data_IF_087850839994
#
_entry.id   IF_087850839994
#
_cell.length_a   1.000
_cell.length_b   1.000
_cell.length_c   1.000
_cell.angle_alpha   90.00
_cell.angle_beta   90.00
_cell.angle_gamma   90.00
#
_symmetry.space_group_name_H-M   'P 1'
#
loop_
_entity.id
_entity.type
_entity.pdbx_description
1 polymer ?
#
# COMPACT_ATOMS: atom_id res chain seq x y z
N UNK A 1 -45.97 12.89 -54.43
CA UNK A 1 -44.98 12.20 -54.20
C UNK A 1 -44.61 12.55 -52.80
N UNK A 2 -45.24 11.23 -51.74
CA UNK A 2 -44.88 11.58 -50.93
C UNK A 2 -43.55 10.27 -50.09
N UNK A 3 -42.70 10.51 -49.70
CA UNK A 3 -41.17 10.03 -49.09
C UNK A 3 -41.63 9.20 -48.04
N UNK A 4 -42.81 8.17 -47.91
CA UNK A 4 -42.53 7.50 -46.53
C UNK A 4 -41.27 7.59 -45.74
N UNK A 5 -40.32 7.69 -45.29
CA UNK A 5 -38.73 7.27 -45.18
C UNK A 5 -39.02 6.06 -43.50
N UNK A 6 -38.89 4.84 -44.59
CA UNK A 6 -39.30 3.90 -43.33
C UNK A 6 -37.62 3.43 -42.08
N UNK A 7 -37.92 4.70 -41.16
CA UNK A 7 -36.95 4.62 -39.92
C UNK A 7 -36.55 3.30 -39.17
N UNK A 8 -35.79 2.58 -39.07
CA UNK A 8 -35.80 1.39 -38.20
C UNK A 8 -35.95 1.47 -36.72
N UNK A 9 -36.85 0.63 -36.14
CA UNK A 9 -37.32 0.40 -35.12
C UNK A 9 -36.35 0.52 -33.69
N UNK A 10 -35.15 0.14 -34.41
CA UNK A 10 -33.64 0.10 -33.55
C UNK A 10 -33.75 1.26 -33.11
N UNK A 11 -33.94 2.21 -33.76
CA UNK A 11 -33.21 3.46 -32.96
C UNK A 11 -34.69 3.96 -31.77
N UNK A 12 -35.46 3.92 -31.64
CA UNK A 12 -36.07 4.25 -30.81
C UNK A 12 -36.21 3.68 -29.51
N UNK A 13 -35.55 1.99 -29.40
CA UNK A 13 -35.57 1.60 -27.96
C UNK A 13 -34.34 2.29 -27.53
N UNK A 14 -33.05 2.83 -28.18
CA UNK A 14 -32.18 3.56 -27.64
C UNK A 14 -32.45 4.80 -26.68
N UNK A 15 -33.56 5.75 -27.53
CA UNK A 15 -34.02 6.62 -26.65
C UNK A 15 -34.12 6.89 -25.84
N UNK A 16 -35.32 5.44 -25.43
CA UNK A 16 -35.63 5.66 -24.02
C UNK A 16 -34.76 4.69 -23.27
N UNK A 17 -34.02 4.31 -23.16
CA UNK A 17 -32.90 3.62 -22.32
C UNK A 17 -31.93 5.38 -21.61
N UNK A 18 -31.69 6.27 -22.57
CA UNK A 18 -30.94 7.56 -22.68
C UNK A 18 -32.04 8.31 -21.26
N UNK A 19 -33.01 8.30 -21.75
CA UNK A 19 -34.04 9.07 -20.69
C UNK A 19 -34.03 8.48 -19.54
N UNK A 20 -33.91 7.48 -18.93
CA UNK A 20 -33.80 6.15 -17.86
C UNK A 20 -32.69 6.76 -17.19
N UNK A 21 -31.55 6.79 -18.08
CA UNK A 21 -30.14 7.09 -17.39
C UNK A 21 -30.04 8.78 -16.39
N UNK A 22 -30.69 9.59 -17.68
CA UNK A 22 -30.52 11.22 -17.42
C UNK A 22 -31.71 11.55 -16.23
N UNK A 23 -33.08 10.73 -16.02
CA UNK A 23 -33.74 10.52 -15.06
C UNK A 23 -33.34 10.02 -13.42
N UNK A 24 -32.44 9.26 -13.42
CA UNK A 24 -31.62 8.76 -12.33
C UNK A 24 -30.43 9.35 -12.09
N UNK A 25 -29.89 10.15 -12.91
CA UNK A 25 -28.76 10.68 -12.68
C UNK A 25 -29.18 12.57 -11.90
N UNK A 26 -30.44 13.09 -12.43
CA UNK A 26 -30.76 13.69 -11.98
C UNK A 26 -30.92 13.47 -10.27
N UNK A 27 -31.98 12.47 -10.20
CA UNK A 27 -32.11 12.02 -8.67
C UNK A 27 -31.02 11.70 -7.60
N UNK A 28 -29.59 11.98 -8.44
CA UNK A 28 -28.50 11.85 -7.53
C UNK A 28 -27.98 12.84 -7.42
N UNK A 29 -28.08 14.11 -8.08
CA UNK A 29 -27.50 15.28 -8.43
C UNK A 29 -27.53 16.04 -6.72
N UNK A 30 -28.51 16.39 -6.59
CA UNK A 30 -28.57 17.14 -5.09
C UNK A 30 -27.53 16.16 -3.70
N UNK A 31 -27.89 15.20 -3.94
CA UNK A 31 -27.24 14.31 -3.09
C UNK A 31 -25.34 14.49 -3.09
N UNK A 32 -24.94 14.13 -4.49
CA UNK A 32 -23.71 14.37 -4.79
C UNK A 32 -23.27 15.61 -4.53
N UNK A 33 -23.61 17.12 -4.54
CA UNK A 33 -23.26 18.45 -4.08
C UNK A 33 -23.31 18.52 -3.42
N UNK A 34 -23.75 17.89 -1.99
CA UNK A 34 -23.89 18.32 -0.44
C UNK A 34 -22.60 17.43 -0.12
N UNK A 35 -22.14 16.22 -0.55
CA UNK A 35 -21.19 15.63 -0.39
C UNK A 35 -20.12 15.75 -0.92
N UNK A 36 -20.22 16.33 -2.19
CA UNK A 36 -18.61 16.73 -3.04
C UNK A 36 -17.88 18.40 -1.73
N UNK A 37 -18.48 18.88 -1.17
CA UNK A 37 -18.32 20.44 -0.46
C UNK A 37 -17.28 19.62 1.08
N UNK A 38 -17.60 18.16 1.45
CA UNK A 38 -17.45 17.83 2.36
C UNK A 38 -16.08 16.65 2.38
N UNK A 39 -16.20 16.06 1.14
CA UNK A 39 -15.02 15.38 0.52
C UNK A 39 -13.70 16.71 0.41
N UNK A 40 -14.07 17.35 -0.61
CA UNK A 40 -12.90 18.51 -0.82
C UNK A 40 -13.10 18.78 0.68
N UNK A 41 -13.81 19.31 1.07
CA UNK A 41 -13.01 19.88 2.75
C UNK A 41 -12.00 18.77 3.48
N UNK A 42 -12.54 17.69 3.51
CA UNK A 42 -12.07 16.48 4.10
C UNK A 42 -10.26 16.65 3.39
N UNK A 43 -10.00 16.52 2.39
CA UNK A 43 -9.41 16.38 1.46
C UNK A 43 -8.44 17.31 1.41
N UNK A 44 -8.68 18.77 1.49
CA UNK A 44 -8.27 20.18 1.67
C UNK A 44 -7.64 19.96 3.33
N UNK A 45 -8.59 19.78 3.98
CA UNK A 45 -7.74 19.44 5.54
C UNK A 45 -6.70 18.22 5.78
N UNK A 46 -6.60 16.92 4.94
CA UNK A 46 -5.53 16.10 5.22
C UNK A 46 -4.54 16.58 4.23
N UNK A 47 -4.63 17.40 3.69
CA UNK A 47 -3.66 17.91 2.86
C UNK A 47 -2.23 18.96 3.80
N UNK A 48 -3.36 19.86 4.26
CA UNK A 48 -2.60 21.03 5.57
C UNK A 48 -2.15 20.20 6.51
N UNK A 49 -2.97 18.87 7.08
CA UNK A 49 -2.19 18.50 8.00
C UNK A 49 -0.67 17.78 7.63
N UNK A 50 -0.56 16.82 6.81
CA UNK A 50 0.50 16.27 6.20
C UNK A 50 1.16 17.55 5.84
N UNK A 51 0.91 18.72 5.38
CA UNK A 51 2.35 19.84 5.29
C UNK A 51 2.58 20.60 6.79
N UNK A 52 2.16 20.03 7.55
CA UNK A 52 2.36 20.66 9.23
C UNK A 52 3.28 19.46 9.50
N UNK A 53 3.07 18.31 9.53
CA UNK A 53 3.80 17.38 9.50
C UNK A 53 5.09 17.55 9.31
N UNK A 54 5.14 17.86 7.60
CA UNK A 54 6.32 17.66 7.02
C UNK A 54 6.92 19.17 7.82
N UNK A 55 6.43 20.44 7.67
CA UNK A 55 7.31 21.26 8.23
C UNK A 55 7.73 21.55 9.71
N UNK A 56 7.07 20.84 10.56
CA UNK A 56 7.63 20.50 12.43
C UNK A 56 8.46 19.29 11.88
N UNK A 57 8.80 18.45 11.02
CA UNK A 57 9.90 17.21 11.14
C UNK A 57 10.64 18.23 10.60
N UNK A 58 10.88 18.78 10.56
CA UNK A 58 12.11 19.82 9.77
C UNK A 58 13.45 20.83 10.84
N UNK A 59 13.09 20.79 12.20
CA UNK A 59 13.61 21.13 13.18
C UNK A 59 14.30 20.21 14.49
N UNK A 60 15.41 20.15 13.49
CA UNK A 60 16.04 20.00 14.23
C UNK A 60 17.44 20.25 14.05
N UNK A 61 18.03 21.83 14.09
CA UNK A 61 19.40 22.26 14.43
C UNK A 61 20.91 22.27 15.60
N UNK A 62 21.65 21.75 14.61
CA UNK A 62 23.14 22.35 15.25
C UNK A 62 23.52 21.05 15.52
N UNK A 63 24.78 20.55 16.05
CA UNK A 63 26.42 21.40 15.68
C UNK A 63 27.14 20.80 14.37
N UNK A 64 28.60 21.58 13.84
CA UNK A 64 29.56 21.09 13.58
C UNK A 64 29.74 19.12 13.87
N UNK A 65 28.94 18.65 12.75
CA UNK A 65 29.84 16.84 12.44
C UNK A 65 30.64 16.57 11.85
N UNK A 66 31.62 15.94 12.48
CA UNK A 66 32.93 15.04 11.55
C UNK A 66 32.23 13.70 11.07
N UNK A 67 32.61 13.87 9.44
CA UNK A 67 32.30 12.74 8.78
C UNK A 67 32.55 11.27 9.66
N UNK A 68 33.51 11.44 10.41
CA UNK A 68 33.99 10.08 11.35
C UNK A 68 32.18 9.90 12.42
N UNK A 69 31.92 10.78 12.78
CA UNK A 69 31.03 9.99 13.82
C UNK A 69 29.46 9.63 13.53
N UNK A 70 29.24 9.88 12.29
CA UNK A 70 28.13 9.29 11.76
C UNK A 70 28.61 8.06 11.59
N UNK A 71 29.86 7.55 10.87
CA UNK A 71 30.09 6.03 10.10
C UNK A 71 30.44 5.57 11.28
N UNK A 72 31.03 6.12 12.53
CA UNK A 72 31.61 5.27 13.94
C UNK A 72 30.32 4.70 14.52
N UNK A 73 29.04 5.80 14.55
CA UNK A 73 28.00 5.43 14.77
C UNK A 73 27.11 3.80 14.33
N UNK A 74 27.21 4.05 13.15
CA UNK A 74 27.09 3.06 11.69
C UNK A 74 27.39 1.34 12.21
N UNK A 75 29.49 1.66 12.68
CA UNK A 75 30.05 0.78 13.17
C UNK A 75 29.83 0.21 14.51
N UNK A 76 28.95 0.75 15.01
CA UNK A 76 28.25 0.14 16.60
C UNK A 76 27.03 -0.73 16.17
N UNK A 77 26.30 -0.52 15.25
CA UNK A 77 25.06 -1.01 15.16
C UNK A 77 25.35 -2.28 13.96
N UNK A 78 26.51 -1.62 13.11
CA UNK A 78 26.46 -3.01 12.08
C UNK A 78 28.35 -3.40 11.86
N UNK A 79 28.72 -4.86 12.35
CA UNK A 79 29.90 -5.17 12.03
C UNK A 79 29.89 -5.69 10.30
N UNK A 80 31.21 -5.74 9.84
CA UNK A 80 31.68 -6.21 8.55
C UNK A 80 31.82 -7.69 9.22
N UNK A 81 31.51 -8.60 8.22
CA UNK A 81 32.14 -10.43 8.88
C UNK A 81 33.05 -10.76 8.29
N UNK A 82 33.97 -9.82 7.71
CA UNK A 82 35.29 -9.71 7.01
C UNK A 82 35.96 -8.55 7.68
N UNK A 83 37.23 -9.03 8.39
CA UNK A 83 38.05 -7.95 8.92
C UNK A 83 38.86 -6.44 8.14
N UNK A 84 38.58 -6.66 6.96
CA UNK A 84 38.80 -5.61 6.21
C UNK A 84 37.12 -4.83 5.57
N UNK A 85 37.29 -3.41 6.39
CA UNK A 85 35.99 -2.51 6.21
C UNK A 85 36.09 -2.24 4.38
N UNK A 86 35.25 -2.23 3.87
CA UNK A 86 35.07 -2.17 2.36
C UNK A 86 34.78 -0.34 2.76
N UNK A 87 35.69 -0.28 1.57
CA UNK A 87 35.41 1.30 1.44
C UNK A 87 33.82 1.75 1.09
N UNK A 88 33.54 1.12 0.45
CA UNK A 88 31.53 1.27 0.27
C UNK A 88 30.84 1.63 1.29
N UNK A 89 31.39 1.53 2.82
CA UNK A 89 30.75 2.05 3.74
C UNK A 89 30.80 3.24 4.02
N UNK A 90 32.34 3.94 3.81
CA UNK A 90 31.95 5.39 3.61
C UNK A 90 30.95 6.17 2.84
N UNK A 91 31.25 5.35 1.29
CA UNK A 91 30.27 6.08 0.38
C UNK A 91 28.68 5.50 0.98
N UNK A 92 28.21 4.67 1.75
CA UNK A 92 27.05 4.47 1.93
C UNK A 92 26.65 5.48 3.45
N UNK A 93 27.67 5.98 3.90
CA UNK A 93 27.50 7.02 5.00
C UNK A 93 27.41 8.24 4.34
N UNK A 94 28.05 8.72 3.34
CA UNK A 94 28.18 9.78 2.86
C UNK A 94 27.06 10.47 1.83
N UNK A 95 25.92 9.58 1.31
CA UNK A 95 24.86 9.43 0.52
C UNK A 95 23.65 8.99 1.53
N UNK A 96 23.50 8.23 2.23
CA UNK A 96 22.86 8.32 3.21
C UNK A 96 22.48 8.63 4.82
N UNK A 97 23.43 9.47 5.42
CA UNK A 97 23.91 10.33 6.35
C UNK A 97 22.96 11.70 5.73
N UNK A 98 22.18 12.42 6.63
CA UNK A 98 21.35 13.84 6.75
C UNK A 98 22.70 14.62 7.84
N UNK A 99 23.56 15.29 8.02
CA UNK A 99 23.92 16.02 8.76
C UNK A 99 23.26 17.09 9.30
N UNK A 100 21.97 17.29 8.71
CA UNK A 100 21.20 18.52 8.98
C UNK A 100 20.08 17.63 10.54
N UNK A 101 19.75 16.69 10.02
CA UNK A 101 18.73 15.53 10.91
C UNK A 101 19.77 15.08 11.96
N UNK A 102 20.62 14.63 11.38
CA UNK A 102 21.71 13.69 12.19
C UNK A 102 20.85 11.94 12.05
N UNK A 103 20.39 12.16 11.07
CA UNK A 103 19.52 10.84 10.97
C UNK A 103 20.95 9.89 9.44
N UNK A 104 20.88 8.56 10.09
CA UNK A 104 21.72 7.50 9.27
C UNK A 104 20.48 6.51 8.48
N UNK A 105 19.97 7.16 7.05
CA UNK A 105 18.88 6.25 6.79
C UNK A 105 19.82 4.89 5.89
N UNK A 106 19.07 3.89 6.19
CA UNK A 106 20.12 2.31 5.85
C UNK A 106 18.74 1.62 5.03
N UNK A 107 18.86 1.17 3.72
CA UNK A 107 17.73 0.73 3.02
C UNK A 107 17.43 -0.67 3.51
N UNK A 108 16.58 -1.23 3.82
CA UNK A 108 15.94 -2.16 4.43
C UNK A 108 16.53 -3.33 3.54
N UNK A 109 16.35 -3.09 2.13
CA UNK A 109 16.62 -4.34 1.18
C UNK A 109 18.36 -4.53 0.63
N UNK A 110 18.61 -3.15 1.02
CA UNK A 110 20.56 -3.12 0.99
C UNK A 110 21.02 -4.11 2.50
N UNK A 111 20.38 -3.90 3.73
CA UNK A 111 20.83 -4.72 4.56
C UNK A 111 20.41 -5.62 4.67
N UNK A 112 18.60 -6.39 4.23
CA UNK A 112 18.67 -7.63 4.27
C UNK A 112 19.52 -8.60 3.40
N UNK A 113 19.84 -8.17 2.18
CA UNK A 113 20.81 -8.42 1.09
C UNK A 113 22.33 -8.44 1.56
N UNK A 114 22.77 -7.67 2.16
CA UNK A 114 24.32 -7.59 3.03
C UNK A 114 24.28 -8.50 4.14
N UNK A 115 23.23 -8.63 4.71
CA UNK A 115 22.94 -9.78 5.57
C UNK A 115 23.35 -11.09 5.79
N UNK A 116 22.21 -11.60 4.59
CA UNK A 116 22.25 -12.42 4.01
C UNK A 116 23.54 -13.09 3.04
N UNK A 117 23.92 -12.35 2.57
CA UNK A 117 25.84 -12.73 1.83
C UNK A 117 26.41 -12.54 2.91
N UNK A 118 26.54 -12.46 4.08
CA UNK A 118 27.29 -13.11 5.01
C UNK A 118 28.22 -11.63 5.33
N UNK A 119 28.13 -10.48 4.08
CA UNK A 119 29.28 -9.49 4.02
C UNK A 119 29.17 -8.80 5.40
N UNK A 120 27.89 -8.58 6.26
CA UNK A 120 27.29 -8.03 7.25
C UNK A 120 26.53 -8.47 8.12
N UNK A 121 27.29 -8.20 9.69
CA UNK A 121 26.65 -8.70 10.74
C UNK A 121 25.74 -8.07 11.90
N UNK A 122 24.45 -7.51 12.72
CA UNK A 122 23.88 -6.87 13.52
C UNK A 122 24.74 -6.88 14.52
N UNK A 123 25.68 -6.08 15.23
CA UNK A 123 26.00 -6.06 16.30
C UNK A 123 25.71 -6.84 17.48
N UNK A 124 24.66 -6.53 18.02
CA UNK A 124 23.65 -6.20 18.94
C UNK A 124 22.54 -6.73 18.32
N UNK A 125 21.97 -8.00 18.91
CA UNK A 125 20.47 -8.26 17.99
C UNK A 125 19.35 -7.78 19.08
N UNK A 126 19.63 -7.06 20.53
CA UNK A 126 18.77 -6.59 21.20
C UNK A 126 18.58 -4.98 20.70
N UNK A 127 19.44 -4.44 20.15
CA UNK A 127 18.97 -3.36 19.37
C UNK A 127 18.19 -3.46 18.06
N UNK A 128 17.71 -4.65 17.40
CA UNK A 128 16.71 -4.50 16.46
C UNK A 128 15.45 -4.12 16.30
N UNK A 129 15.07 -3.87 18.12
CA UNK A 129 13.78 -3.60 17.82
C UNK A 129 13.62 -2.15 17.94
N UNK A 130 15.08 -1.44 18.38
CA UNK A 130 14.56 0.11 18.63
C UNK A 130 15.10 0.77 17.04
N UNK A 131 16.02 -0.38 16.35
CA UNK A 131 16.59 0.09 14.74
C UNK A 131 15.00 -0.23 13.99
N UNK A 132 14.30 -1.10 14.14
CA UNK A 132 12.64 -1.34 13.49
C UNK A 132 12.06 0.08 13.64
N UNK A 133 11.66 0.43 14.87
CA UNK A 133 10.88 1.26 15.38
C UNK A 133 11.48 3.13 15.27
N UNK A 134 12.77 2.64 14.41
CA UNK A 134 13.42 4.15 14.79
C UNK A 134 13.44 5.40 15.52
N UNK A 135 13.95 4.30 17.09
CA UNK A 135 14.34 4.66 17.95
C UNK A 135 15.85 4.69 18.00
N UNK A 136 16.38 3.92 17.93
CA UNK A 136 17.61 3.23 17.94
C UNK A 136 18.52 5.36 17.91
N UNK A 137 19.45 5.41 18.60
CA UNK A 137 20.28 7.01 18.41
C UNK A 137 21.56 6.39 19.23
N UNK A 138 22.68 5.92 18.22
CA UNK A 138 23.88 6.06 18.41
C UNK A 138 24.84 7.34 18.31
N UNK A 139 25.59 7.69 19.73
CA UNK A 139 26.81 8.95 19.25
C UNK A 139 26.07 10.61 18.51
N UNK A 140 24.65 10.15 19.03
CA UNK A 140 23.24 11.34 18.57
C UNK A 140 22.92 11.50 17.39
N UNK A 141 23.23 10.09 16.47
CA UNK A 141 22.60 9.87 15.54
C UNK A 141 21.68 8.94 15.43
N UNK A 142 20.45 9.13 14.81
CA UNK A 142 19.42 8.25 14.62
C UNK A 142 19.96 7.33 13.53
N UNK A 143 19.75 6.36 13.73
CA UNK A 143 19.59 4.97 12.49
C UNK A 143 18.43 4.82 12.55
N UNK A 144 17.86 4.81 11.11
CA UNK A 144 16.47 4.76 10.67
C UNK A 144 16.66 3.36 9.36
N UNK A 145 15.39 2.38 9.74
CA UNK A 145 15.55 1.38 8.27
C UNK A 145 14.71 2.33 7.32
N UNK A 146 14.65 2.33 5.90
CA UNK A 146 13.37 3.42 5.19
C UNK A 146 13.53 2.00 3.82
N UNK A 147 12.22 1.61 3.60
CA UNK A 147 11.57 0.58 2.85
C UNK A 147 11.92 1.46 1.56
N UNK A 148 12.28 0.99 0.88
CA UNK A 148 12.87 1.73 -0.70
C UNK A 148 11.32 1.64 -1.14
N UNK A 149 11.28 3.01 -2.14
CA UNK A 149 9.78 3.55 -2.87
C UNK A 149 9.30 2.07 -3.65
N UNK A 150 10.24 1.11 -3.98
CA UNK A 150 9.42 0.43 -4.69
C UNK A 150 8.67 -1.07 -4.07
N UNK A 151 9.12 -0.99 -2.66
CA UNK A 151 7.88 -1.54 -1.96
C UNK A 151 6.53 -1.03 -1.50
N UNK A 152 6.78 -0.13 -1.07
CA UNK A 152 5.45 0.94 -1.35
C UNK A 152 4.79 1.12 -2.44
N UNK A 153 4.94 0.69 -3.42
CA UNK A 153 4.22 0.81 -4.72
C UNK A 153 3.99 -0.69 -5.09
N UNK A 154 4.63 -1.69 -4.80
CA UNK A 154 3.73 -2.97 -4.50
C UNK A 154 2.54 -3.46 -3.27
N UNK A 155 2.98 -2.61 -2.41
CA UNK A 155 2.09 -2.87 -1.58
C UNK A 155 1.20 -1.80 -1.55
N UNK A 156 1.00 -1.06 -1.95
CA UNK A 156 0.00 0.02 -2.78
C UNK A 156 -0.81 -1.43 -4.03
N UNK A 157 -0.14 -1.14 -4.90
CA UNK A 157 -0.31 -2.22 -6.20
C UNK A 157 -1.33 -3.39 -5.31
N UNK A 158 -1.03 -4.08 -4.28
CA UNK A 158 -1.76 -5.18 -3.85
C UNK A 158 -2.94 -4.95 -3.14
N UNK A 159 -2.65 -3.28 -2.35
CA UNK A 159 -3.58 -3.02 -1.68
C UNK A 159 -4.92 -2.45 -2.88
N UNK A 160 -4.84 -2.02 -3.88
CA UNK A 160 -5.82 -1.79 -5.00
C UNK A 160 -6.76 -3.04 -4.98
N UNK A 161 -5.35 -3.62 -6.02
CA UNK A 161 -5.91 -5.44 -6.01
C UNK A 161 -7.00 -6.16 -5.37
N UNK A 162 -6.81 -5.80 -3.94
CA UNK A 162 -7.65 -6.64 -2.85
C UNK A 162 -9.30 -5.90 -2.86
N UNK A 163 -9.07 -4.43 -2.62
CA UNK A 163 -10.05 -3.78 -3.33
C UNK A 163 -11.04 -3.51 -4.14
N UNK A 164 -10.31 -3.94 -5.17
CA UNK A 164 -11.00 -4.70 -6.97
C UNK A 164 -11.46 -5.98 -7.14
N UNK A 165 -10.63 -7.01 -6.61
CA UNK A 165 -10.93 -7.93 -6.55
C UNK A 165 -12.54 -8.53 -6.06
N UNK A 166 -12.78 -8.31 -4.52
CA UNK A 166 -14.42 -8.37 -4.17
C UNK A 166 -15.28 -7.76 -4.83
N UNK A 167 -15.19 -7.04 -5.95
CA UNK A 167 -16.10 -6.94 -7.11
C UNK A 167 -16.11 -7.66 -8.53
N UNK A 168 -15.48 -9.27 -8.33
CA UNK A 168 -15.52 -9.77 -9.50
C UNK A 168 -16.08 -11.19 -8.89
N UNK A 169 -16.16 -11.50 -7.74
CA UNK A 169 -16.18 -13.06 -7.16
C UNK A 169 -18.05 -13.19 -6.61
N UNK A 170 -19.21 -12.55 -7.33
CA UNK A 170 -20.41 -12.95 -6.90
C UNK A 170 -20.84 -13.46 -8.38
N UNK A 171 -20.32 -14.57 -8.29
CA UNK A 171 -21.46 -15.34 -10.01
C UNK A 171 -22.93 -15.08 -9.11
N UNK A 172 -23.50 -14.12 -9.73
CA UNK A 172 -24.96 -14.52 -9.46
C UNK A 172 -25.33 -15.83 -9.97
N UNK A 173 -25.48 -16.46 -9.08
CA UNK A 173 -25.72 -18.19 -9.42
C UNK A 173 -27.67 -17.87 -9.21
N UNK A 174 -27.95 -17.30 -10.31
CA UNK A 174 -29.39 -17.31 -10.83
C UNK A 174 -29.36 -18.92 -10.39
N UNK A 175 -30.05 -18.85 -9.59
CA UNK A 175 -30.70 -20.28 -9.37
C UNK A 175 -31.50 -20.79 -10.66
N UNK A 176 -31.24 -21.16 -11.66
CA UNK A 176 -32.08 -22.04 -12.62
C UNK A 176 -32.82 -23.23 -11.35
N UNK A 177 -33.78 -22.57 -10.47
CA UNK A 177 -34.17 -23.31 -9.86
C UNK A 177 -34.92 -24.69 -10.63
N UNK A 178 -34.05 -25.57 -11.15
CA UNK A 178 -34.70 -26.84 -11.43
C UNK A 178 -35.63 -27.59 -11.00
N UNK A 179 -36.56 -27.11 -10.92
CA UNK A 179 -37.49 -27.88 -10.49
C UNK A 179 -37.61 -29.52 -10.76
N UNK A 180 -36.63 -30.41 -9.95
CA UNK A 180 -36.43 -31.51 -10.34
C UNK A 180 -37.49 -32.34 -9.58
N UNK A 181 -38.34 -32.80 -9.89
CA UNK A 181 -39.69 -33.81 -9.67
C UNK A 181 -38.72 -35.08 -8.87
N UNK A 182 -39.72 -35.05 -7.30
CA UNK A 182 -39.18 -36.22 -6.71
C UNK A 182 -40.02 -37.23 -7.17
N UNK A 183 -39.49 -38.35 -7.43
CA UNK A 183 -39.36 -39.46 -8.18
C UNK A 183 -38.89 -40.73 -7.16
N UNK A 184 -39.83 -41.30 -6.26
CA UNK A 184 -40.32 -42.35 -5.57
C UNK A 184 -39.35 -43.25 -4.84
N UNK A 185 -39.50 -43.03 -3.45
CA UNK A 185 -38.91 -44.34 -2.67
C UNK A 185 -39.35 -45.40 -3.10
N UNK A 186 -38.11 -46.39 -3.57
CA UNK A 186 -38.30 -47.79 -3.35
C UNK A 186 -37.57 -48.41 -2.28
N UNK A 187 -38.20 -48.47 -0.99
CA UNK A 187 -38.14 -49.34 0.03
C UNK A 187 -37.44 -50.53 -0.30
N UNK A 188 -35.81 -50.69 0.29
CA UNK A 188 -35.10 -52.32 0.42
C UNK A 188 -35.15 -52.49 1.96
N UNK A 189 -36.07 -52.98 2.42
CA UNK A 189 -35.36 -53.59 3.44
C UNK A 189 -34.69 -54.37 3.33
N UNK A 190 -33.44 -54.18 4.29
CA UNK A 190 -32.60 -55.42 4.80
C UNK A 190 -32.59 -56.09 6.38
N UNK A 191 -33.24 -56.94 5.82
CA UNK A 191 -33.09 -58.09 7.28
C UNK A 191 -31.86 -58.54 7.35
N UNK A 192 -31.23 -58.79 8.50
CA UNK A 192 -30.28 -59.52 9.03
C UNK A 192 -28.79 -58.50 9.67
N UNK A 193 -28.90 -58.18 11.07
CA UNK A 193 -27.77 -58.18 11.76
C UNK A 193 -27.10 -59.26 12.14
N UNK A 194 -25.99 -59.58 12.48
CA UNK A 194 -25.20 -60.03 13.43
C UNK A 194 -25.14 -59.42 14.44
#
# INVERSE_FOLDING_TARGET
MAINAFLPDSIASRFNDLDFYNLRLSQYAPVVEKNATIILFAFAAFIVLLALIFVFSSSTHSPNNKPSDALEALLTVLAPTSAAWPKDYAHLVAHNASPRTRTLSISMDSLIAKVYDGTLEVRNYADLPDLFSENLVVYGWRVSLVLETSWNLEVLRWSIGSHFSWRQVFPSTRSSLSHSHPRNLSRVQNPDAP
#
